data_IF_331087916583
#
_entry.id   IF_331087916583
#
_cell.length_a   1.000
_cell.length_b   1.000
_cell.length_c   1.000
_cell.angle_alpha   90.00
_cell.angle_beta   90.00
_cell.angle_gamma   90.00
#
_symmetry.space_group_name_H-M   'P 1'
#
loop_
_entity.id
_entity.type
_entity.pdbx_description
1 polymer ?
#
# COMPACT_ATOMS: atom_id res chain seq x y z
N UNK A 1 -10.81 -6.70 -10.65
CA UNK A 1 -9.11 -7.08 -10.49
C UNK A 1 -9.00 -8.38 -9.80
N UNK A 2 -9.85 -8.79 -8.72
CA UNK A 2 -9.95 -10.55 -8.82
C UNK A 2 -11.22 -11.42 -9.76
N UNK A 3 -11.58 -10.74 -10.63
CA UNK A 3 -12.48 -10.95 -11.82
C UNK A 3 -11.34 -11.40 -13.15
N UNK A 4 -10.37 -10.64 -12.92
CA UNK A 4 -9.97 -10.82 -13.81
C UNK A 4 -9.90 -10.12 -14.78
N UNK A 5 -10.68 -8.84 -14.85
CA UNK A 5 -10.80 -7.60 -15.85
C UNK A 5 -9.08 -7.39 -17.00
N UNK A 6 -9.74 -7.48 -18.61
CA UNK A 6 -8.26 -7.25 -18.82
C UNK A 6 -8.41 -5.56 -19.10
N UNK A 7 -9.57 -5.19 -19.26
CA UNK A 7 -9.22 -3.23 -19.23
C UNK A 7 -10.68 -2.37 -18.54
N UNK A 8 -10.25 -1.63 -18.13
CA UNK A 8 -10.74 -1.05 -16.78
C UNK A 8 -10.90 0.18 -17.38
N UNK A 9 -12.57 0.53 -18.47
CA UNK A 9 -12.92 1.52 -19.29
C UNK A 9 -12.40 3.09 -18.33
N UNK A 10 -13.30 2.90 -16.92
CA UNK A 10 -14.13 4.14 -16.30
C UNK A 10 -13.30 3.69 -14.54
N UNK A 11 -11.43 3.49 -14.86
CA UNK A 11 -10.73 3.04 -13.61
C UNK A 11 -10.41 4.34 -12.33
N UNK A 12 -10.71 5.67 -13.03
CA UNK A 12 -10.19 7.07 -12.18
C UNK A 12 -11.24 8.22 -12.72
N UNK A 13 -11.64 8.67 -11.54
CA UNK A 13 -11.99 9.86 -11.45
C UNK A 13 -14.00 10.23 -11.91
N UNK A 14 -14.32 8.97 -11.83
CA UNK A 14 -16.22 8.65 -12.28
C UNK A 14 -16.53 9.04 -10.87
N UNK A 15 -17.53 9.86 -11.00
CA UNK A 15 -18.71 10.09 -10.18
C UNK A 15 -19.76 10.55 -10.59
N UNK A 16 -21.01 10.80 -9.55
CA UNK A 16 -22.28 10.74 -9.98
C UNK A 16 -22.86 10.23 -11.39
N UNK A 17 -22.97 8.97 -11.11
CA UNK A 17 -23.03 7.98 -12.06
C UNK A 17 -22.76 8.21 -13.45
N UNK A 18 -21.67 9.13 -13.57
CA UNK A 18 -20.80 9.08 -15.11
C UNK A 18 -21.37 10.58 -15.48
N UNK A 19 -21.90 11.06 -14.53
CA UNK A 19 -22.24 13.21 -15.04
C UNK A 19 -21.48 13.99 -14.80
N UNK A 20 -20.26 13.10 -14.34
CA UNK A 20 -19.26 14.20 -13.47
C UNK A 20 -17.54 13.53 -13.48
N UNK A 21 -16.90 14.17 -14.13
CA UNK A 21 -15.49 13.70 -13.75
C UNK A 21 -14.48 14.48 -12.71
N UNK A 22 -14.35 14.33 -12.10
CA UNK A 22 -13.97 14.65 -9.94
C UNK A 22 -12.47 14.75 -10.65
N UNK A 23 -12.03 15.48 -10.01
CA UNK A 23 -10.45 15.90 -10.10
C UNK A 23 -9.58 14.67 -8.40
N UNK A 24 -10.45 15.27 -7.32
CA UNK A 24 -10.20 14.75 -5.78
C UNK A 24 -10.51 13.09 -6.45
N UNK A 25 -11.75 12.70 -6.57
CA UNK A 25 -12.09 11.43 -6.80
C UNK A 25 -10.52 11.03 -7.58
N UNK A 26 -10.28 11.57 -8.98
CA UNK A 26 -9.13 10.91 -9.93
C UNK A 26 -8.43 10.39 -9.05
N UNK A 27 -7.48 11.49 -8.34
CA UNK A 27 -6.61 11.36 -6.97
C UNK A 27 -6.65 10.10 -6.22
N UNK A 28 -7.49 10.17 -5.77
CA UNK A 28 -8.37 9.19 -4.76
C UNK A 28 -8.11 7.26 -5.45
N UNK A 29 -8.60 8.03 -6.62
CA UNK A 29 -8.55 6.59 -7.46
C UNK A 29 -7.60 5.79 -7.71
N UNK A 30 -6.56 7.13 -8.25
CA UNK A 30 -5.05 6.40 -8.69
C UNK A 30 -4.55 5.75 -7.69
N UNK A 31 -3.99 6.00 -6.16
CA UNK A 31 -3.81 5.59 -5.09
C UNK A 31 -4.38 4.16 -5.12
N UNK A 32 -5.80 3.97 -5.02
CA UNK A 32 -6.06 2.58 -4.98
C UNK A 32 -5.71 1.64 -5.92
N UNK A 33 -5.76 2.07 -7.24
CA UNK A 33 -5.24 1.41 -8.55
C UNK A 33 -3.52 1.18 -7.85
N UNK A 34 -2.91 1.76 -7.44
CA UNK A 34 -1.43 1.73 -7.26
C UNK A 34 -1.44 0.70 -5.69
N UNK A 35 -2.01 0.29 -5.29
CA UNK A 35 -2.10 -0.48 -4.14
C UNK A 35 -3.01 -1.58 -4.69
N UNK A 36 -3.89 -2.27 -5.76
CA UNK A 36 -4.54 -2.98 -6.82
C UNK A 36 -3.14 -3.84 -7.61
N UNK A 37 -2.07 -2.74 -8.03
CA UNK A 37 -1.10 -3.35 -8.73
C UNK A 37 -0.16 -3.79 -7.84
N UNK A 38 0.33 -3.34 -6.62
CA UNK A 38 0.86 -3.37 -5.97
C UNK A 38 0.39 -5.04 -5.58
N UNK A 39 -0.99 -5.49 -5.04
CA UNK A 39 -1.64 -6.34 -4.71
C UNK A 39 -1.64 -7.74 -5.60
N UNK A 40 -1.69 -7.72 -7.09
CA UNK A 40 -1.94 -8.02 -8.20
C UNK A 40 -0.23 -8.75 -8.14
N UNK A 41 0.86 -8.35 -8.08
CA UNK A 41 1.93 -8.85 -7.78
C UNK A 41 1.85 -10.64 -6.46
N UNK A 42 0.97 -10.72 -5.87
CA UNK A 42 1.15 -11.81 -5.11
C UNK A 42 1.84 -11.75 -3.78
N UNK A 43 2.05 -13.10 -3.55
CA UNK A 43 2.81 -13.05 -2.44
C UNK A 43 4.47 -13.65 -3.02
N UNK A 44 5.58 -12.83 -2.61
CA UNK A 44 6.69 -13.21 -2.26
C UNK A 44 7.28 -14.50 -1.90
N UNK A 45 7.09 -15.74 -2.66
CA UNK A 45 7.78 -16.99 -1.97
C UNK A 45 9.46 -17.56 -2.04
N UNK A 46 9.81 -16.58 -2.22
CA UNK A 46 11.98 -16.55 -2.15
C UNK A 46 12.21 -16.82 -0.81
N UNK A 47 13.42 -17.13 -1.03
CA UNK A 47 14.33 -17.04 0.49
C UNK A 47 14.03 -15.54 1.46
N UNK A 48 13.79 -15.11 0.80
CA UNK A 48 13.86 -13.23 1.30
C UNK A 48 12.51 -13.01 1.63
N UNK A 49 11.77 -13.53 0.56
CA UNK A 49 10.25 -13.37 1.27
C UNK A 49 9.79 -14.43 2.20
N UNK A 50 10.44 -15.73 2.79
CA UNK A 50 10.33 -16.53 3.84
C UNK A 50 10.61 -15.72 5.04
N UNK A 51 11.81 -14.68 4.89
CA UNK A 51 12.85 -14.33 6.48
C UNK A 51 12.72 -15.02 7.28
N UNK A 52 13.18 -16.31 6.89
CA UNK A 52 14.17 -17.25 7.92
C UNK A 52 14.92 -16.80 9.12
N UNK A 53 15.77 -16.37 8.23
CA UNK A 53 16.74 -15.69 8.78
C UNK A 53 16.61 -14.82 9.75
N UNK A 54 15.89 -13.69 9.73
CA UNK A 54 15.43 -12.56 10.52
C UNK A 54 14.68 -13.01 11.49
N UNK A 55 14.24 -13.79 11.07
CA UNK A 55 13.01 -14.74 12.40
C UNK A 55 14.13 -15.13 13.35
N UNK A 56 15.06 -16.10 13.06
CA UNK A 56 16.37 -16.96 13.93
C UNK A 56 16.92 -15.90 14.78
N UNK A 57 17.54 -14.48 14.07
CA UNK A 57 18.17 -13.02 14.29
C UNK A 57 17.64 -12.48 15.62
N UNK A 58 15.97 -12.01 15.41
CA UNK A 58 15.43 -11.13 16.08
C UNK A 58 14.71 -12.27 17.65
N UNK A 59 14.66 -13.53 17.30
CA UNK A 59 13.70 -14.30 18.59
C UNK A 59 12.69 -13.86 19.10
N UNK A 60 12.31 -14.50 20.17
CA UNK A 60 10.82 -14.24 20.59
C UNK A 60 11.07 -12.97 21.56
N UNK A 61 10.30 -12.55 21.76
CA UNK A 61 10.05 -11.08 22.55
C UNK A 61 10.19 -10.18 22.01
N UNK A 62 11.06 -9.74 21.01
CA UNK A 62 12.18 -8.81 20.31
C UNK A 62 10.84 -8.15 19.39
N UNK A 63 11.58 -7.63 18.45
CA UNK A 63 11.25 -6.81 17.23
C UNK A 63 11.96 -6.41 15.58
N UNK A 64 11.34 -6.35 14.79
CA UNK A 64 11.61 -6.53 13.48
C UNK A 64 12.27 -4.86 13.08
N UNK A 65 11.74 -3.83 14.00
CA UNK A 65 11.98 -2.39 13.00
C UNK A 65 13.93 -2.39 12.69
N UNK A 66 14.56 -2.67 13.27
CA UNK A 66 16.09 -2.53 13.22
C UNK A 66 16.80 -3.54 12.92
N UNK A 67 15.84 -4.75 12.27
CA UNK A 67 16.84 -6.01 12.09
C UNK A 67 17.53 -5.67 10.13
N UNK A 68 18.01 -6.44 9.61
CA UNK A 68 18.61 -6.00 8.79
C UNK A 68 17.63 -6.52 7.59
N UNK A 69 17.26 -7.50 7.91
CA UNK A 69 16.20 -7.90 6.76
C UNK A 69 14.64 -6.63 6.64
N UNK A 70 14.61 -6.08 7.52
CA UNK A 70 13.75 -5.04 7.35
C UNK A 70 14.47 -3.69 6.58
N UNK A 71 15.42 -3.09 6.98
CA UNK A 71 16.40 -2.13 6.41
C UNK A 71 16.50 -2.56 4.82
N UNK A 72 16.61 -3.50 4.38
CA UNK A 72 17.07 -3.63 2.77
C UNK A 72 15.98 -3.84 2.58
N UNK A 73 14.71 -4.46 3.11
CA UNK A 73 13.68 -4.56 2.06
C UNK A 73 12.64 -3.40 2.56
N UNK A 74 12.30 -2.67 3.36
CA UNK A 74 11.42 -1.42 3.96
C UNK A 74 10.78 -0.70 3.12
N UNK A 75 12.09 0.07 2.21
CA UNK A 75 11.82 0.96 1.36
C UNK A 75 11.02 0.30 -0.50
N UNK A 76 10.65 -0.66 -0.51
CA UNK A 76 9.77 -1.43 -1.92
C UNK A 76 9.08 -2.66 -0.77
N UNK A 77 8.84 -3.03 -0.20
CA UNK A 77 8.26 -4.08 0.66
C UNK A 77 6.90 -4.01 0.28
N UNK A 78 6.11 -2.48 0.36
CA UNK A 78 4.93 -2.36 0.67
C UNK A 78 4.32 -1.12 -0.23
N UNK A 79 3.14 -1.18 -0.61
CA UNK A 79 2.92 0.02 -1.20
C UNK A 79 3.09 1.13 -0.58
N UNK A 80 2.88 2.48 -0.73
CA UNK A 80 3.02 3.51 -0.18
C UNK A 80 1.88 4.10 0.04
N UNK A 81 1.00 5.03 -0.15
CA UNK A 81 -0.43 5.57 -0.43
C UNK A 81 0.19 7.21 -0.32
N UNK A 82 -0.03 7.93 -1.29
CA UNK A 82 0.44 9.30 -1.51
C UNK A 82 -1.08 10.34 -0.48
N UNK A 83 -1.60 10.05 -0.31
CA UNK A 83 -3.13 10.97 0.19
C UNK A 83 -3.72 10.13 1.21
N UNK A 84 -3.09 8.63 2.18
CA UNK A 84 -3.91 8.54 2.98
C UNK A 84 -3.34 8.86 4.09
N UNK A 85 -3.84 9.69 5.53
CA UNK A 85 -3.08 9.93 6.58
C UNK A 85 -3.28 8.56 7.18
N UNK A 86 -1.59 8.46 7.97
CA UNK A 86 -1.63 7.34 8.81
C UNK A 86 -1.01 7.99 10.28
N UNK A 87 -0.97 9.07 10.21
CA UNK A 87 -0.63 9.78 11.66
C UNK A 87 -1.38 9.82 12.76
N UNK A 88 -1.20 9.98 13.90
CA UNK A 88 -1.86 9.83 15.48
C UNK A 88 -2.83 10.60 15.00
N UNK A 89 -3.89 11.11 15.64
CA UNK A 89 -5.04 11.70 15.83
C UNK A 89 -4.74 13.20 16.13
N UNK A 90 -3.51 13.29 16.97
CA UNK A 90 -3.40 14.82 17.41
C UNK A 90 -2.73 15.25 16.14
N UNK A 91 -2.13 14.86 15.81
CA UNK A 91 -0.81 15.26 14.34
C UNK A 91 -2.27 15.87 13.26
N UNK A 92 -2.90 14.69 13.05
CA UNK A 92 -3.79 14.75 11.59
C UNK A 92 -5.05 15.92 12.75
N UNK A 93 -4.98 16.20 13.44
CA UNK A 93 -6.11 17.66 14.27
C UNK A 93 -5.06 18.47 13.72
N UNK A 94 -4.01 18.57 14.08
CA UNK A 94 -3.06 19.77 14.49
C UNK A 94 -3.14 20.37 12.55
N UNK A 95 -2.86 19.34 11.57
CA UNK A 95 -2.95 19.82 10.16
C UNK A 95 -4.39 19.56 9.90
N UNK A 96 -5.30 20.34 10.19
CA UNK A 96 -6.92 20.87 10.09
C UNK A 96 -8.02 19.90 10.02
N UNK A 97 -8.23 18.68 9.77
CA UNK A 97 -9.40 17.78 9.90
C UNK A 97 -9.03 17.47 7.82
#
# INVERSE_FOLDING_TARGET
ILAGTNFVLHSAGWLEGGLASCYEKFMMDIDQLGMTQKFSEGVDLSENGQAMDAIRQVGPGSHYLGCDHTQANFQTAFYRSNIADNNSYEQWLAEGE
#
